data_IF_081981347809
#
_entry.id   IF_081981347809
#
_cell.length_a   1.000
_cell.length_b   1.000
_cell.length_c   1.000
_cell.angle_alpha   90.00
_cell.angle_beta   90.00
_cell.angle_gamma   90.00
#
_symmetry.space_group_name_H-M   'P 1'
#
loop_
_entity.id
_entity.type
_entity.pdbx_description
1 polymer ?
#
# COMPACT_ATOMS: atom_id res chain seq x y z
N UNK A 1 -0.37 10.30 9.21
CA UNK A 1 -0.54 9.21 8.51
C UNK A 1 0.78 8.44 7.32
N UNK A 2 0.69 10.05 6.70
CA UNK A 2 1.74 9.21 5.13
C UNK A 2 3.13 8.79 5.64
N UNK A 3 3.60 9.52 6.57
CA UNK A 3 4.85 9.19 7.26
C UNK A 3 4.98 7.78 7.89
N UNK A 4 4.46 7.08 8.39
CA UNK A 4 4.30 6.13 8.81
C UNK A 4 4.04 5.03 7.52
N UNK A 5 3.39 5.05 6.36
CA UNK A 5 2.97 4.94 5.38
C UNK A 5 4.56 4.74 4.13
N UNK A 6 4.90 6.07 4.05
CA UNK A 6 6.12 5.97 3.61
C UNK A 6 7.42 4.87 4.10
N UNK A 7 7.58 5.13 5.30
CA UNK A 7 8.33 4.08 6.14
C UNK A 7 8.07 2.96 5.54
N UNK A 8 6.75 1.94 5.67
CA UNK A 8 6.77 0.94 5.25
C UNK A 8 6.98 0.67 3.99
N UNK A 9 6.93 0.94 3.04
CA UNK A 9 7.32 1.43 1.53
C UNK A 9 8.67 0.93 1.73
N UNK A 10 9.74 2.08 2.16
CA UNK A 10 10.87 1.85 2.34
C UNK A 10 11.28 0.97 2.67
N UNK A 11 11.25 0.04 4.05
CA UNK A 11 11.06 -0.85 4.80
C UNK A 11 11.00 -2.44 3.84
N UNK A 12 9.91 -1.81 2.91
CA UNK A 12 9.94 -3.15 2.21
C UNK A 12 10.56 -3.49 0.66
N UNK A 13 10.98 -1.69 0.36
CA UNK A 13 11.85 -1.99 -0.77
C UNK A 13 13.36 -2.44 -0.42
N UNK A 14 13.70 -1.97 0.80
CA UNK A 14 15.17 -2.36 1.77
C UNK A 14 15.15 -3.90 2.29
N UNK A 15 13.55 -4.65 2.15
CA UNK A 15 13.86 -5.73 2.80
C UNK A 15 13.57 -6.72 1.58
N UNK A 16 13.22 -6.24 0.43
CA UNK A 16 13.26 -6.84 -0.62
C UNK A 16 14.93 -6.77 -1.51
N UNK A 17 15.60 -5.55 -1.61
CA UNK A 17 16.83 -5.51 -2.04
C UNK A 17 17.51 -6.17 -0.88
N UNK A 18 17.76 -6.65 0.17
CA UNK A 18 18.35 -6.94 1.52
C UNK A 18 18.23 -8.82 0.93
N UNK A 19 17.15 -9.11 1.17
CA UNK A 19 16.78 -10.65 0.53
C UNK A 19 17.37 -11.12 -0.57
N UNK A 20 17.53 -10.19 -1.91
CA UNK A 20 17.84 -10.81 -2.78
C UNK A 20 19.11 -10.11 -3.10
N UNK A 21 20.19 -9.84 -2.10
CA UNK A 21 21.40 -10.01 -2.08
C UNK A 21 21.77 -10.63 -1.52
N UNK A 22 21.03 -11.25 -0.50
CA UNK A 22 21.51 -12.67 0.55
C UNK A 22 20.88 -13.87 -0.39
N UNK A 23 20.57 -14.21 -1.57
CA UNK A 23 20.26 -15.46 -1.83
C UNK A 23 19.08 -16.08 -1.46
N UNK A 24 18.15 -15.08 -0.73
CA UNK A 24 16.88 -15.75 0.34
C UNK A 24 15.87 -15.49 -0.69
N UNK A 25 15.72 -16.29 -1.51
CA UNK A 25 14.49 -15.67 -2.60
C UNK A 25 12.98 -15.73 -1.71
N UNK A 26 12.83 -16.06 -0.74
CA UNK A 26 11.59 -16.71 -0.28
C UNK A 26 11.14 -15.50 0.60
N UNK A 27 12.16 -14.34 1.29
CA UNK A 27 11.67 -13.41 1.52
C UNK A 27 11.11 -12.21 0.94
N UNK A 28 12.22 -12.44 -0.20
CA UNK A 28 11.74 -11.41 -1.43
C UNK A 28 10.47 -11.77 -1.65
N UNK A 29 10.27 -12.83 -2.21
CA UNK A 29 8.89 -13.12 -2.19
C UNK A 29 7.82 -13.00 -1.98
N UNK A 30 7.80 -13.08 -0.36
CA UNK A 30 6.85 -12.84 0.35
C UNK A 30 6.64 -10.83 0.44
N UNK A 31 7.77 -10.33 0.61
CA UNK A 31 8.14 -8.69 0.44
C UNK A 31 7.44 -8.44 -0.75
N UNK A 32 7.40 -8.72 -2.17
CA UNK A 32 6.80 -8.75 -3.58
C UNK A 32 5.26 -8.66 -3.14
N UNK A 33 4.80 -9.93 -2.63
CA UNK A 33 2.99 -10.21 -2.49
C UNK A 33 2.88 -9.50 -1.55
N UNK A 34 3.11 -8.69 -0.23
CA UNK A 34 3.05 -7.53 0.72
C UNK A 34 3.17 -6.16 0.27
N UNK A 35 3.68 -6.45 -0.87
CA UNK A 35 4.19 -4.94 -1.35
C UNK A 35 3.09 -4.63 -2.61
N UNK A 36 2.60 -5.56 -3.85
CA UNK A 36 1.40 -5.61 -3.92
C UNK A 36 -0.22 -5.22 -3.11
N UNK A 37 -0.07 -6.42 -2.38
CA UNK A 37 -1.07 -5.85 -1.41
C UNK A 37 -1.31 -4.66 -0.40
N UNK A 38 -0.18 -4.00 -0.39
CA UNK A 38 0.05 -2.22 0.40
C UNK A 38 -0.86 -2.07 -0.94
N UNK A 39 -0.30 -1.69 -1.96
CA UNK A 39 -0.92 -0.81 -2.87
C UNK A 39 -2.31 -0.76 -3.11
N UNK A 40 -2.64 -2.10 -3.51
CA UNK A 40 -4.49 -2.37 -3.03
C UNK A 40 -5.18 -1.44 -1.88
N UNK A 41 -4.47 -1.90 -0.71
CA UNK A 41 -4.91 -1.40 0.47
C UNK A 41 -5.06 -0.29 0.20
N UNK A 42 -3.96 0.86 -0.17
CA UNK A 42 -3.77 2.34 -0.56
C UNK A 42 -5.12 2.52 -1.48
N UNK A 43 -5.26 2.07 -2.46
CA UNK A 43 -6.36 2.60 -3.66
C UNK A 43 -7.67 2.62 -2.91
N UNK A 44 -7.83 1.49 -2.36
CA UNK A 44 -9.21 0.92 -1.66
C UNK A 44 -9.60 2.28 -0.63
N UNK A 45 -8.60 2.49 0.39
CA UNK A 45 -8.52 3.41 1.50
C UNK A 45 -8.61 4.59 0.85
N UNK A 46 -8.13 5.45 -0.15
CA UNK A 46 -8.14 6.31 -0.83
C UNK A 46 -9.74 6.46 -1.31
N UNK A 47 -9.92 5.30 -2.24
CA UNK A 47 -11.58 4.93 -2.62
C UNK A 47 -12.41 5.35 -1.51
N UNK A 48 -12.77 4.39 -0.21
CA UNK A 48 -13.23 4.54 0.55
C UNK A 48 -13.15 5.82 1.36
N UNK A 49 -12.76 6.34 1.70
CA UNK A 49 -12.26 7.44 2.50
C UNK A 49 -12.22 8.79 2.16
N UNK A 50 -11.72 9.07 0.71
CA UNK A 50 -12.00 10.23 -0.14
C UNK A 50 -13.13 10.04 -1.24
N UNK A 51 -13.15 8.80 -1.72
CA UNK A 51 -14.42 8.74 -2.32
C UNK A 51 -16.13 9.19 -1.68
N UNK A 52 -16.53 8.88 -0.33
CA UNK A 52 -17.21 9.14 0.29
C UNK A 52 -17.55 10.73 0.53
N UNK A 53 -16.90 11.88 -0.39
CA UNK A 53 -17.51 13.04 -0.15
C UNK A 53 -18.33 13.39 -1.19
N UNK A 54 -18.80 12.20 -1.72
CA UNK A 54 -19.92 12.33 -3.36
C UNK A 54 -21.65 11.36 -2.87
N UNK A 55 -21.80 11.32 -1.71
CA UNK A 55 -23.32 11.65 -1.67
C UNK A 55 -24.06 12.57 -0.56
N UNK A 56 -23.87 13.89 -1.03
CA UNK A 56 -24.72 14.37 -0.43
C UNK A 56 -24.23 15.90 -1.18
N UNK A 57 -25.12 16.01 -2.49
CA UNK A 57 -25.06 16.95 -3.17
C UNK A 57 -26.60 16.85 -3.80
N UNK A 58 -27.99 17.13 -3.88
CA UNK A 58 -28.74 16.83 -4.70
C UNK A 58 -29.91 16.11 -5.01
N UNK A 59 -30.34 15.43 -3.79
CA UNK A 59 -32.10 14.89 -4.02
C UNK A 59 -32.76 16.37 -3.13
N UNK A 60 -32.68 17.69 -4.31
CA UNK A 60 -34.23 18.63 -3.90
C UNK A 60 -34.21 18.38 -5.09
N UNK A 61 -35.60 17.50 -5.60
CA UNK A 61 -36.33 18.26 -6.63
C UNK A 61 -37.62 17.46 -6.51
#
# INVERSE_FOLDING_TARGET
MVFMFAVTLTALVLVAKNNFAGGNLIIGSIASILFVLAIVLIVTTINTFFGSNSKNKKISA
#
